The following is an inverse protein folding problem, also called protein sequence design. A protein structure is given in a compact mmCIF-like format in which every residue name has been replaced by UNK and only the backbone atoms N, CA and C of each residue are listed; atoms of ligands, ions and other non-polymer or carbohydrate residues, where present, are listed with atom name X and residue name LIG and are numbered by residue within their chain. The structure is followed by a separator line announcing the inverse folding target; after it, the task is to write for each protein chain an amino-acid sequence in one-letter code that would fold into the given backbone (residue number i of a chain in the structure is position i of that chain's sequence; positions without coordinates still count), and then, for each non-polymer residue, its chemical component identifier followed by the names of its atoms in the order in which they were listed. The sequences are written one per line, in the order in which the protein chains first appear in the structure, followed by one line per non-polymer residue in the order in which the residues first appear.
data_IF_861387401418
#
_entry.id   IF_861387401418
#
_cell.length_a   1.000
_cell.length_b   1.000
_cell.length_c   1.000
_cell.angle_alpha   90.00
_cell.angle_beta   90.00
_cell.angle_gamma   90.00
#
_symmetry.space_group_name_H-M   'P 1'
#
loop_
_entity.id
_entity.type
_entity.pdbx_description
1 polymer ?
#
# COMPACT_ATOMS: atom_id res chain seq x y z
N UNK A 1 16.71 2.07 24.05
CA UNK A 1 16.60 3.21 22.71
C UNK A 1 16.07 2.29 21.85
N UNK A 2 14.01 2.91 22.06
CA UNK A 2 13.53 2.29 21.20
C UNK A 2 12.90 3.29 19.82
N UNK A 3 14.18 3.49 18.69
CA UNK A 3 14.02 4.32 17.68
C UNK A 3 12.59 3.85 16.64
N UNK A 4 11.95 2.91 17.17
CA UNK A 4 10.58 2.56 16.64
C UNK A 4 9.23 3.14 17.28
N UNK A 5 9.37 4.36 17.72
CA UNK A 5 8.09 4.73 18.27
C UNK A 5 6.93 4.67 17.10
N UNK A 6 6.15 3.76 17.47
CA UNK A 6 4.87 3.98 16.26
C UNK A 6 4.60 4.87 15.57
N UNK A 7 4.58 4.58 14.06
CA UNK A 7 4.76 5.93 13.03
C UNK A 7 3.20 6.63 13.22
N UNK A 8 3.22 7.58 13.37
CA UNK A 8 2.18 8.18 13.80
C UNK A 8 0.97 8.34 12.42
N UNK A 9 1.26 7.51 11.38
CA UNK A 9 0.31 7.01 10.15
C UNK A 9 -0.03 5.88 10.00
N UNK A 10 -0.72 5.01 10.55
CA UNK A 10 -0.75 3.84 10.27
C UNK A 10 -2.49 3.52 9.88
N UNK A 11 -2.47 2.93 8.92
CA UNK A 11 -3.61 1.96 8.52
C UNK A 11 -4.23 0.48 8.55
N UNK A 12 -5.02 0.41 9.22
CA UNK A 12 -5.64 -1.12 9.72
C UNK A 12 -6.23 -1.92 8.51
N UNK A 13 -6.66 -2.93 8.41
CA UNK A 13 -7.44 -3.48 7.53
C UNK A 13 -7.58 -4.68 8.21
N UNK A 14 -9.08 -4.46 8.38
CA UNK A 14 -9.53 -6.44 8.57
C UNK A 14 -10.24 -7.03 7.69
N UNK A 15 -9.55 -7.83 7.23
CA UNK A 15 -9.83 -8.49 6.16
C UNK A 15 -9.69 -10.41 6.10
N UNK A 16 -10.07 -10.61 7.42
CA UNK A 16 -9.50 -12.15 7.52
C UNK A 16 -10.51 -13.25 6.51
N UNK A 17 -12.14 -12.41 6.33
CA UNK A 17 -13.25 -13.65 6.07
C UNK A 17 -12.61 -13.30 4.54
N UNK A 18 -11.69 -12.90 3.90
CA UNK A 18 -11.44 -12.91 2.80
C UNK A 18 -10.08 -13.80 2.03
N UNK A 19 -9.55 -13.74 3.07
CA UNK A 19 -8.02 -14.52 2.83
C UNK A 19 -8.34 -16.05 3.51
N UNK A 20 -7.89 -17.03 2.23
CA UNK A 20 -7.90 -18.70 2.45
C UNK A 20 -6.68 -19.02 2.71
N UNK A 21 -6.23 -19.82 3.45
CA UNK A 21 -5.01 -20.62 3.51
C UNK A 21 -4.77 -21.56 2.32
N UNK A 22 -3.67 -21.49 1.78
CA UNK A 22 -3.43 -22.11 0.63
C UNK A 22 -3.61 -21.51 -1.17
N UNK A 23 -4.69 -20.54 -0.88
CA UNK A 23 -5.40 -19.81 -1.90
C UNK A 23 -4.51 -18.41 -2.12
N UNK A 24 -4.05 -18.09 -3.53
CA UNK A 24 -3.63 -16.99 -4.17
C UNK A 24 -5.00 -16.23 -3.85
N UNK A 25 -4.51 -14.65 -3.84
CA UNK A 25 -5.73 -13.78 -3.72
C UNK A 25 -4.88 -12.66 -4.33
N UNK A 26 -5.59 -11.75 -5.23
CA UNK A 26 -5.09 -10.80 -5.32
C UNK A 26 -5.45 -9.00 -4.81
N UNK A 27 -3.99 -8.63 -4.45
CA UNK A 27 -4.46 -7.52 -3.21
C UNK A 27 -4.10 -6.05 -4.12
N UNK A 28 -4.71 -5.19 -3.69
CA UNK A 28 -4.34 -4.06 -4.38
C UNK A 28 -4.63 -3.16 -3.24
N UNK A 29 -3.78 -2.15 -3.07
CA UNK A 29 -3.67 -1.11 -2.08
C UNK A 29 -3.66 0.63 -2.52
N UNK A 30 -4.57 0.88 -2.53
CA UNK A 30 -4.84 2.47 -3.32
C UNK A 30 -4.59 3.62 -2.24
N UNK A 31 -3.20 4.39 -2.15
CA UNK A 31 -3.50 5.30 -1.37
C UNK A 31 -3.82 6.51 -2.14
N UNK A 32 -4.68 7.45 -1.52
CA UNK A 32 -5.08 9.21 -2.27
C UNK A 32 -4.67 9.82 -0.90
N UNK A 33 -3.76 10.50 -1.68
CA UNK A 33 -3.58 12.12 -0.70
C UNK A 33 -4.57 13.17 -1.38
N UNK A 34 -5.62 13.38 0.25
CA UNK A 34 -5.73 14.69 0.27
C UNK A 34 -5.55 15.92 0.39
N UNK A 35 -6.07 17.22 -0.89
CA UNK A 35 -5.28 18.25 -0.73
C UNK A 35 -6.21 19.04 0.49
N UNK A 36 -5.08 19.31 1.25
CA UNK A 36 -5.97 19.69 3.00
C UNK A 36 -7.26 19.21 3.11
N UNK A 37 -6.78 17.96 3.04
CA UNK A 37 -8.02 17.04 3.82
C UNK A 37 -7.40 15.72 4.31
N UNK A 38 -7.85 14.67 5.24
CA UNK A 38 -7.45 13.64 5.68
C UNK A 38 -7.42 12.81 4.33
N UNK A 39 -5.56 12.13 4.16
CA UNK A 39 -5.73 11.18 3.43
C UNK A 39 -5.98 9.45 3.08
N UNK A 40 -6.42 8.88 2.79
CA UNK A 40 -7.22 7.69 2.90
C UNK A 40 -6.18 6.69 1.83
N UNK A 41 -6.46 5.18 2.42
CA UNK A 41 -5.89 4.13 1.79
C UNK A 41 -7.08 3.43 1.62
N UNK A 42 -7.42 2.60 0.74
CA UNK A 42 -8.55 1.64 0.00
C UNK A 42 -7.99 0.45 -0.14
N UNK A 43 -8.16 -0.60 0.25
CA UNK A 43 -7.81 -2.08 -0.07
C UNK A 43 -9.36 -2.68 -0.92
N UNK A 44 -8.31 -3.37 -1.67
CA UNK A 44 -9.11 -4.18 -2.73
C UNK A 44 -8.17 -5.53 -2.68
N UNK A 45 -9.39 -6.65 -3.13
CA UNK A 45 -9.11 -7.92 -2.68
C UNK A 45 -9.76 -8.48 -4.26
N UNK A 46 -9.37 -8.92 -4.64
CA UNK A 46 -10.09 -10.10 -5.82
C UNK A 46 -10.95 -8.90 -7.01
N UNK A 47 -10.57 -7.79 -7.20
CA UNK A 47 -11.14 -7.01 -8.03
C UNK A 47 -11.98 -5.73 -6.95
N UNK A 48 -12.30 -6.47 -6.04
CA UNK A 48 -13.67 -5.68 -4.67
C UNK A 48 -12.91 -4.67 -3.93
N UNK A 49 -13.39 -3.68 -3.53
CA UNK A 49 -13.48 -2.88 -2.46
C UNK A 49 -13.69 -3.53 -0.92
N UNK A 50 -12.97 -3.56 -0.56
CA UNK A 50 -12.85 -4.24 1.14
C UNK A 50 -13.44 -3.25 2.22
N UNK A 51 -12.62 -1.84 1.98
CA UNK A 51 -12.77 -0.90 3.19
C UNK A 51 -11.82 0.57 2.91
N UNK A 52 -11.89 1.47 3.09
CA UNK A 52 -11.20 2.46 3.08
C UNK A 52 -11.07 2.94 4.30
N UNK A 53 -9.82 3.32 4.88
CA UNK A 53 -9.09 4.02 5.70
C UNK A 53 -8.92 5.60 5.79
N UNK A 54 -9.25 6.11 6.72
CA UNK A 54 -8.63 7.45 6.58
C UNK A 54 -8.00 7.75 8.00
N UNK A 55 -6.72 8.56 7.55
CA UNK A 55 -5.62 8.84 8.22
C UNK A 55 -4.80 10.35 7.93
N UNK A 56 -4.26 11.11 9.16
CA UNK A 56 -3.57 12.41 8.99
C UNK A 56 -3.28 12.76 7.96
N UNK A 57 -3.28 14.12 7.20
CA UNK A 57 -2.81 14.39 6.12
C UNK A 57 -1.50 13.97 6.06
N UNK A 58 -0.84 13.69 4.63
CA UNK A 58 0.37 12.78 4.61
C UNK A 58 1.22 14.02 3.71
N UNK A 59 2.47 14.75 4.29
CA UNK A 59 3.04 15.64 3.64
C UNK A 59 3.97 15.10 2.29
N UNK A 60 3.97 15.85 2.02
CA UNK A 60 4.79 15.86 0.40
C UNK A 60 6.25 15.19 0.37
N UNK A 61 6.75 15.94 1.68
CA UNK A 61 8.23 15.84 1.74
C UNK A 61 8.57 14.78 2.81
N UNK A 62 9.21 14.05 2.47
CA UNK A 62 9.59 12.89 3.95
C UNK A 62 10.35 13.50 4.49
N UNK A 63 10.23 13.47 6.35
CA UNK A 63 10.42 14.20 7.34
C UNK A 63 9.45 15.25 7.72
N UNK A 64 8.36 15.50 6.78
CA UNK A 64 7.90 16.88 7.28
C UNK A 64 8.27 18.11 7.11
N UNK A 65 9.06 18.17 7.20
CA UNK A 65 9.88 19.69 6.96
C UNK A 65 9.64 20.34 5.99
N UNK A 66 9.37 21.69 5.90
CA UNK A 66 8.96 22.61 4.98
C UNK A 66 10.30 24.17 5.31
N UNK A 67 11.27 23.42 5.20
CA UNK A 67 12.53 24.32 5.17
C UNK A 67 13.23 23.92 3.90
N UNK A 68 13.52 25.56 3.21
CA UNK A 68 13.99 26.04 2.29
C UNK A 68 15.34 25.26 1.62
N UNK A 69 15.79 24.27 2.86
CA UNK A 69 17.24 23.74 2.88
C UNK A 69 17.01 22.58 2.85
N UNK A 70 16.31 21.48 2.48
CA UNK A 70 16.33 20.48 2.85
C UNK A 70 17.60 19.19 3.11
N UNK A 71 17.84 18.85 4.22
CA UNK A 71 19.27 18.81 4.56
C UNK A 71 19.30 17.03 4.18
N UNK A 72 20.07 17.02 3.22
CA UNK A 72 19.99 15.26 2.34
C UNK A 72 19.30 15.17 2.12
N UNK A 73 19.19 14.31 0.30
CA UNK A 73 18.63 13.68 0.02
C UNK A 73 17.61 12.41 1.11
N UNK A 74 16.58 13.06 1.72
CA UNK A 74 15.83 12.10 2.33
C UNK A 74 15.86 10.75 1.22
N UNK A 75 16.61 9.29 1.68
CA UNK A 75 15.96 8.59 0.68
C UNK A 75 14.77 7.67 1.24
N UNK A 76 13.96 7.48 0.72
CA UNK A 76 12.38 6.56 1.69
C UNK A 76 12.67 5.47 0.90
N UNK A 77 12.36 4.51 1.43
CA UNK A 77 12.50 3.15 0.90
C UNK A 77 11.17 2.56 1.58
N UNK A 78 10.47 1.42 0.81
CA UNK A 78 9.45 0.38 1.43
C UNK A 78 9.74 -0.92 1.80
N UNK A 79 8.75 -1.33 2.38
CA UNK A 79 9.34 -2.94 2.71
C UNK A 79 7.66 -3.27 2.48
N UNK A 80 7.48 -4.98 1.83
CA UNK A 80 6.64 -5.87 2.27
C UNK A 80 6.70 -6.74 3.33
N UNK A 81 5.76 -7.01 4.42
CA UNK A 81 5.84 -7.73 5.38
C UNK A 81 6.42 -6.98 6.86
N UNK A 82 7.14 -7.69 7.44
CA UNK A 82 8.23 -6.96 8.73
C UNK A 82 8.75 -6.45 8.34
N UNK A 83 9.27 -5.54 9.35
CA UNK A 83 10.68 -4.67 8.94
C UNK A 83 11.58 -5.45 9.73
N UNK A 84 13.19 -5.42 9.65
CA UNK A 84 13.71 -5.83 10.34
C UNK A 84 13.89 -6.12 11.80
N UNK A 85 14.14 -4.86 12.36
CA UNK A 85 13.91 -4.29 13.72
C UNK A 85 12.60 -4.70 14.05
N UNK A 86 11.18 -5.09 13.89
CA UNK A 86 10.16 -5.48 14.47
C UNK A 86 9.78 -7.35 14.48
N UNK A 87 11.26 -7.74 13.61
CA UNK A 87 10.59 -8.94 13.71
C UNK A 87 10.97 -9.74 14.62
N UNK A 88 10.03 -10.66 14.77
CA UNK A 88 9.48 -11.46 16.08
C UNK A 88 9.50 -13.16 15.13
N UNK A 89 10.12 -14.20 16.02
CA UNK A 89 9.49 -15.96 15.53
C UNK A 89 8.29 -15.59 15.11
N UNK A 90 7.80 -15.87 14.27
CA UNK A 90 6.11 -16.37 14.17
C UNK A 90 6.27 -17.54 13.32
N UNK A 91 4.59 -18.66 13.31
CA UNK A 91 4.55 -19.87 12.45
C UNK A 91 4.24 -18.84 11.36
N UNK A 92 3.62 -17.27 10.96
CA UNK A 92 3.13 -16.98 10.07
C UNK A 92 3.70 -17.59 8.41
N UNK A 93 3.15 -18.17 7.42
CA UNK A 93 3.84 -18.77 6.17
C UNK A 93 3.13 -17.77 5.55
N UNK A 94 3.74 -16.67 4.73
CA UNK A 94 2.75 -16.70 3.02
C UNK A 94 4.02 -16.22 1.83
N UNK A 95 3.07 -16.39 0.83
CA UNK A 95 4.14 -16.10 -0.28
C UNK A 95 3.67 -14.65 -1.05
N UNK A 96 4.63 -14.17 -1.75
CA UNK A 96 4.77 -12.79 -2.78
C UNK A 96 4.80 -13.59 -4.07
N UNK A 97 3.29 -12.95 -4.80
CA UNK A 97 3.34 -12.80 -6.37
C UNK A 97 3.88 -11.73 -7.02
N UNK A 98 3.75 -11.47 -8.25
CA UNK A 98 4.05 -10.53 -8.92
C UNK A 98 3.43 -9.09 -8.33
N UNK A 99 4.46 -8.24 -8.14
CA UNK A 99 4.06 -6.87 -7.28
C UNK A 99 4.27 -5.59 -8.34
N UNK A 100 3.14 -5.21 -8.20
CA UNK A 100 3.72 -3.84 -9.22
C UNK A 100 3.55 -2.36 -7.72
N UNK A 101 4.07 -1.70 -8.20
CA UNK A 101 4.07 0.09 -7.42
C UNK A 101 3.85 1.21 -8.39
N UNK A 102 2.68 1.53 -8.47
CA UNK A 102 2.42 2.65 -9.28
C UNK A 102 2.60 4.09 -8.45
N UNK A 103 2.81 5.15 -9.45
CA UNK A 103 2.50 6.30 -8.41
C UNK A 103 1.29 7.03 -8.29
N UNK A 104 0.11 6.65 -9.97
CA UNK A 104 -0.81 6.85 -9.82
C UNK A 104 -2.15 6.11 -9.14
N UNK A 105 -3.11 7.52 -8.74
CA UNK A 105 -4.01 6.52 -7.89
C UNK A 105 -5.10 5.41 -8.99
N UNK A 106 -5.26 4.46 -9.11
CA UNK A 106 -6.31 3.44 -9.66
C UNK A 106 -7.39 3.82 -9.30
N UNK A 107 -8.09 4.17 -10.41
CA UNK A 107 -9.93 4.28 -10.10
C UNK A 107 -10.49 2.49 -10.07
N UNK A 108 -11.53 2.79 -9.32
CA UNK A 108 -12.09 0.77 -9.11
C UNK A 108 -12.27 0.03 -10.35
N UNK A 109 -12.60 0.65 -12.00
CA UNK A 109 -12.64 0.05 -13.11
C UNK A 109 -11.62 -0.04 -13.39
N UNK A 110 -10.30 0.35 -13.14
CA UNK A 110 -8.92 -0.08 -13.32
C UNK A 110 -8.34 -1.39 -12.62
N UNK A 111 -8.64 -1.08 -11.64
CA UNK A 111 -8.71 -2.37 -10.82
C UNK A 111 -9.13 -3.86 -10.43
N UNK A 112 -10.86 -3.49 -11.25
CA UNK A 112 -11.42 -4.57 -11.92
C UNK A 112 -10.37 -5.17 -12.94
N UNK A 113 -10.56 -4.53 -14.10
CA UNK A 113 -9.70 -5.00 -15.08
C UNK A 113 -8.28 -5.44 -14.99
N UNK A 114 -7.64 -4.92 -14.01
CA UNK A 114 -6.01 -4.96 -13.68
C UNK A 114 -6.40 -7.14 -13.16
N UNK A 115 -7.61 -7.07 -12.24
CA UNK A 115 -7.66 -8.28 -11.72
C UNK A 115 -8.31 -9.31 -12.61
N UNK A 116 -9.00 -8.98 -13.50
CA UNK A 116 -9.26 -9.88 -14.75
C UNK A 116 -8.32 -10.08 -16.04
N UNK A 117 -6.68 -9.51 -15.85
CA UNK A 117 -6.05 -9.68 -16.48
C UNK A 117 -5.41 -11.09 -16.23
N UNK A 118 -5.80 -11.27 -14.39
CA UNK A 118 -4.92 -12.30 -14.00
C UNK A 118 -3.20 -12.11 -13.64
N UNK A 119 -2.99 -13.17 -12.71
CA UNK A 119 -1.42 -12.85 -12.41
C UNK A 119 -0.24 -13.07 -13.62
N UNK A 120 -0.41 -13.89 -14.43
CA UNK A 120 -0.02 -13.99 -15.82
C UNK A 120 0.22 -12.94 -16.74
N UNK A 121 -0.46 -11.65 -16.34
CA UNK A 121 -0.29 -10.88 -17.50
C UNK A 121 1.15 -9.81 -17.34
N UNK A 122 1.58 -9.73 -18.61
CA UNK A 122 3.08 -8.81 -18.79
C UNK A 122 3.44 -7.77 -19.01
N UNK A 123 1.87 -6.81 -19.30
CA UNK A 123 2.19 -5.50 -19.57
C UNK A 123 2.49 -4.72 -18.99
N UNK A 124 2.37 -2.92 -19.52
CA UNK A 124 2.81 -2.05 -18.30
C UNK A 124 1.49 -1.68 -17.43
N UNK A 125 0.60 -1.87 -18.22
CA UNK A 125 -1.00 -1.51 -17.26
C UNK A 125 -1.06 -0.42 -17.81
N UNK A 126 -0.52 0.61 -18.97
CA UNK A 126 -0.47 1.73 -19.45
C UNK A 126 -2.47 2.02 -20.18
N UNK A 127 -2.65 0.95 -20.51
CA UNK A 127 -4.19 1.13 -20.94
C UNK A 127 -4.94 0.88 -20.26
N UNK A 128 -4.72 0.43 -19.14
CA UNK A 128 -5.81 0.37 -18.21
C UNK A 128 -5.98 1.34 -16.84
N UNK A 129 -5.32 2.66 -17.38
CA UNK A 129 -5.42 3.94 -16.63
C UNK A 129 -6.35 5.15 -17.56
N UNK A 130 -7.22 4.36 -18.67
CA UNK A 130 -7.93 5.14 -19.38
C UNK A 130 -9.21 5.01 -18.83
#
# INVERSE_FOLDING_TARGET
SSCYEILPCCARFLCGDHILEGQWLHMVLVMSKGMLKNSTAALYIDGQLINTVKFHYIHSSPGGSSCANPPIVSTVYAYIGTPPAQRQLSSLVWRLGPTHFLEEVLPPSSISTIYELGPNYVGSFQAVYM
#
